data_IF_224753710656
#
_entry.id   IF_224753710656
#
_cell.length_a   1.000
_cell.length_b   1.000
_cell.length_c   1.000
_cell.angle_alpha   90.00
_cell.angle_beta   90.00
_cell.angle_gamma   90.00
#
_symmetry.space_group_name_H-M   'P 1'
#
loop_
_entity.id
_entity.type
_entity.pdbx_description
1 polymer ?
#
# COMPACT_ATOMS: atom_id res chain seq x y z
N UNK A 1 -11.52 -6.99 2.66
CA UNK A 1 -11.22 -6.34 1.32
C UNK A 1 -9.84 -6.56 1.32
N UNK A 2 -9.55 -7.60 -0.05
CA UNK A 2 -8.10 -7.92 -0.41
C UNK A 2 -7.63 -6.81 -0.74
N UNK A 3 -6.42 -5.64 -0.43
CA UNK A 3 -5.65 -4.57 -0.31
C UNK A 3 -4.72 -5.21 -1.51
N UNK A 4 -4.07 -6.44 -1.60
CA UNK A 4 -3.29 -6.89 -2.06
C UNK A 4 -3.11 -7.28 -3.94
N UNK A 5 -4.81 -6.93 -3.82
CA UNK A 5 -5.04 -7.39 -5.71
C UNK A 5 -6.51 -6.90 -5.93
N UNK A 6 -5.97 -5.41 -6.72
CA UNK A 6 -6.84 -4.77 -7.65
C UNK A 6 -7.26 -6.54 -8.65
N UNK A 7 -8.71 -5.93 -8.88
CA UNK A 7 -9.19 -7.01 -9.48
C UNK A 7 -8.37 -7.14 -10.88
N UNK A 8 -7.83 -8.62 -10.62
CA UNK A 8 -7.08 -9.07 -11.68
C UNK A 8 -5.88 -9.48 -11.81
N UNK A 9 -5.05 -8.85 -11.01
CA UNK A 9 -3.92 -8.85 -10.33
C UNK A 9 -3.01 -10.30 -9.89
N UNK A 10 -4.03 -11.43 -9.70
CA UNK A 10 -4.11 -12.97 -9.03
C UNK A 10 -2.55 -13.43 -9.47
N UNK A 11 -2.23 -12.95 -10.99
CA UNK A 11 -1.57 -13.78 -11.73
C UNK A 11 0.15 -13.17 -11.90
N UNK A 12 0.60 -11.84 -10.92
CA UNK A 12 1.91 -11.29 -10.81
C UNK A 12 2.58 -11.85 -9.74
N UNK A 13 3.59 -12.64 -9.56
CA UNK A 13 4.32 -13.15 -8.82
C UNK A 13 5.06 -11.53 -8.59
N UNK A 14 4.65 -10.48 -7.40
CA UNK A 14 5.47 -9.79 -7.09
C UNK A 14 6.83 -10.35 -6.16
N UNK A 15 7.19 -11.46 -5.99
CA UNK A 15 8.11 -12.07 -4.67
C UNK A 15 8.96 -12.25 -6.13
N UNK A 16 9.41 -11.62 -6.86
CA UNK A 16 11.18 -12.14 -8.13
C UNK A 16 12.12 -11.85 -6.71
N UNK A 17 12.51 -13.14 -6.53
CA UNK A 17 13.78 -13.51 -5.21
C UNK A 17 14.72 -13.80 -5.18
N UNK A 18 15.04 -12.77 -6.82
CA UNK A 18 16.49 -12.22 -6.86
C UNK A 18 16.52 -10.62 -6.51
N UNK A 19 17.15 -10.68 -4.75
CA UNK A 19 17.71 -9.55 -4.06
C UNK A 19 19.63 -10.22 -4.08
N UNK A 20 19.97 -10.17 -5.02
CA UNK A 20 21.65 -9.35 -5.03
C UNK A 20 21.88 -8.24 -4.12
N UNK A 21 22.74 -8.18 -3.01
CA UNK A 21 22.51 -7.01 -2.54
C UNK A 21 23.83 -6.08 -2.45
N UNK A 22 23.38 -4.86 -3.31
CA UNK A 22 24.35 -3.63 -2.95
C UNK A 22 23.74 -2.99 -1.85
N UNK A 23 24.69 -3.06 -0.46
CA UNK A 23 23.55 -2.21 0.77
C UNK A 23 23.95 -0.79 0.29
N UNK A 24 23.09 -0.05 0.15
CA UNK A 24 22.74 1.18 0.65
C UNK A 24 21.96 2.01 1.30
N UNK A 25 21.65 0.59 3.06
CA UNK A 25 21.79 0.75 4.06
C UNK A 25 21.60 2.41 4.38
N UNK A 26 21.57 3.61 4.02
CA UNK A 26 21.19 4.92 4.66
C UNK A 26 19.30 4.41 4.98
N UNK A 27 19.50 4.44 6.15
CA UNK A 27 18.31 4.85 6.86
C UNK A 27 17.62 5.47 6.41
N UNK A 28 17.40 6.10 5.61
CA UNK A 28 16.56 7.50 4.87
C UNK A 28 15.38 7.82 5.12
N UNK A 29 14.64 8.37 5.99
CA UNK A 29 12.93 8.56 6.54
C UNK A 29 12.51 9.02 5.46
N UNK A 30 11.31 7.51 5.29
CA UNK A 30 10.58 8.08 3.96
C UNK A 30 9.67 8.93 4.27
N UNK A 31 9.03 10.18 3.40
CA UNK A 31 8.80 11.51 4.07
C UNK A 31 7.25 11.23 2.82
N UNK A 32 6.27 11.72 3.56
CA UNK A 32 4.96 11.77 3.12
C UNK A 32 4.44 11.99 1.14
N UNK A 33 5.34 12.52 0.96
CA UNK A 33 5.90 12.50 -0.62
C UNK A 33 5.77 11.74 -1.64
N UNK A 34 7.14 11.04 -0.92
CA UNK A 34 7.55 9.54 -1.70
C UNK A 34 6.38 9.12 -1.61
N UNK A 35 6.33 8.71 -0.46
CA UNK A 35 4.99 7.41 -0.27
C UNK A 35 3.60 8.36 -1.03
N UNK A 36 3.09 9.38 -1.27
CA UNK A 36 2.32 9.35 -2.22
C UNK A 36 2.39 9.50 -3.33
N UNK A 37 3.75 9.31 -4.02
CA UNK A 37 4.25 9.05 -5.33
C UNK A 37 4.06 7.93 -5.77
N UNK A 38 4.46 6.65 -4.31
CA UNK A 38 4.67 5.22 -4.98
C UNK A 38 3.00 4.84 -4.50
N UNK A 39 2.11 5.59 -3.79
CA UNK A 39 1.17 4.72 -4.15
C UNK A 39 0.55 5.33 -5.30
N UNK A 40 0.39 6.71 -5.84
CA UNK A 40 -0.01 7.01 -7.00
C UNK A 40 0.57 6.32 -8.75
N UNK A 41 1.60 6.03 -8.24
CA UNK A 41 2.14 4.99 -9.11
C UNK A 41 1.33 3.51 -9.25
N UNK A 42 1.52 3.42 -7.99
CA UNK A 42 0.94 1.81 -8.32
C UNK A 42 -0.43 1.50 -8.29
N UNK A 43 -0.99 2.57 -7.97
CA UNK A 43 -3.18 2.76 -8.49
C UNK A 43 -3.07 2.91 -9.91
N UNK A 44 -1.88 3.80 -10.23
CA UNK A 44 -1.91 3.86 -11.80
C UNK A 44 -1.94 2.78 -12.48
N UNK A 45 -0.92 2.54 -12.50
CA UNK A 45 -0.17 1.22 -13.01
C UNK A 45 -1.64 -0.20 -12.83
N UNK A 46 -1.66 -0.54 -11.50
CA UNK A 46 -2.55 -1.19 -10.90
C UNK A 46 -4.48 -1.64 -12.06
N UNK A 47 -4.30 0.06 -12.80
CA UNK A 47 -5.70 0.02 -12.72
C UNK A 47 -5.17 0.30 -14.26
N UNK A 48 -4.33 0.06 -15.36
CA UNK A 48 -4.28 0.07 -16.60
C UNK A 48 -4.47 -1.25 -17.31
N UNK A 49 -5.71 -0.76 -18.01
CA UNK A 49 -5.95 -3.07 -18.41
C UNK A 49 -4.61 -2.96 -19.84
N UNK A 50 -3.77 -2.51 -20.06
CA UNK A 50 -2.49 -2.88 -21.10
C UNK A 50 -1.86 -3.87 -19.80
N UNK A 51 -2.11 -3.88 -18.98
CA UNK A 51 -1.65 -4.57 -18.07
C UNK A 51 -1.83 -6.11 -17.79
N UNK A 52 -2.03 -6.76 -19.19
CA UNK A 52 -2.43 -8.41 -19.27
C UNK A 52 -1.66 -8.86 -18.75
N UNK A 53 -2.80 -10.15 -18.64
CA UNK A 53 -2.32 -11.17 -17.40
C UNK A 53 -0.89 -12.07 -17.74
N UNK A 54 0.30 -11.54 -18.15
CA UNK A 54 2.01 -12.35 -17.85
C UNK A 54 2.64 -10.89 -17.78
N UNK A 55 2.46 -10.08 -16.92
CA UNK A 55 3.90 -9.37 -16.53
C UNK A 55 4.86 -9.83 -15.40
N UNK A 56 5.64 -10.38 -15.62
CA UNK A 56 6.46 -10.82 -14.79
C UNK A 56 7.11 -9.23 -13.69
N UNK A 57 6.79 -9.55 -12.37
CA UNK A 57 6.92 -8.36 -11.28
C UNK A 57 7.68 -6.88 -11.36
N UNK A 58 9.13 -7.88 -12.38
CA UNK A 58 10.15 -6.76 -12.58
C UNK A 58 9.46 -5.39 -13.32
N UNK A 59 8.68 -6.03 -14.57
CA UNK A 59 8.08 -5.17 -15.39
C UNK A 59 7.31 -3.88 -14.95
N UNK A 60 5.94 -4.61 -13.93
CA UNK A 60 5.32 -3.43 -13.15
C UNK A 60 6.04 -2.40 -12.47
N UNK A 61 7.15 -3.46 -11.44
CA UNK A 61 8.06 -2.41 -10.65
C UNK A 61 8.51 -1.64 -11.54
N UNK A 62 9.10 -2.05 -12.54
CA UNK A 62 9.75 -0.89 -13.72
C UNK A 62 8.89 0.20 -13.78
N UNK A 63 7.75 0.46 -14.28
CA UNK A 63 6.59 1.00 -14.30
C UNK A 63 6.05 2.10 -12.91
N UNK A 64 6.40 1.72 -12.09
CA UNK A 64 6.05 2.00 -11.21
C UNK A 64 7.02 3.04 -11.03
N UNK A 65 8.33 2.59 -10.74
CA UNK A 65 9.52 3.50 -10.50
C UNK A 65 9.33 4.60 -11.62
N UNK A 66 9.40 4.51 -13.14
CA UNK A 66 9.50 5.30 -13.95
C UNK A 66 8.34 6.38 -13.67
N UNK A 67 7.49 6.68 -13.62
CA UNK A 67 5.82 7.10 -12.60
C UNK A 67 6.37 7.90 -11.65
N UNK A 68 7.76 7.57 -10.71
CA UNK A 68 7.76 8.21 -9.98
C UNK A 68 8.78 8.98 -10.17
N UNK A 69 9.87 8.73 -11.12
CA UNK A 69 10.76 9.54 -11.47
C UNK A 69 10.57 10.67 -12.38
N UNK A 70 9.27 10.30 -13.32
CA UNK A 70 8.60 11.55 -14.03
C UNK A 70 7.99 12.79 -12.94
N UNK A 71 7.15 12.19 -11.92
CA UNK A 71 6.25 13.12 -11.36
C UNK A 71 7.05 14.14 -10.06
N UNK A 72 8.50 13.45 -9.55
CA UNK A 72 9.28 13.59 -8.66
C UNK A 72 11.10 13.36 -8.95
N UNK A 73 11.63 14.25 -9.67
CA UNK A 73 12.99 14.17 -9.29
C UNK A 73 14.00 13.80 -8.95
N UNK A 74 13.85 14.72 -7.53
CA UNK A 74 14.31 14.24 -6.41
C UNK A 74 14.14 12.84 -5.63
N UNK A 75 13.53 12.18 -6.37
CA UNK A 75 13.23 10.77 -5.43
C UNK A 75 14.68 9.74 -5.98
N UNK A 76 15.50 9.93 -5.49
CA UNK A 76 16.94 8.87 -5.76
C UNK A 76 16.17 7.37 -5.39
N UNK A 77 15.56 6.79 -4.80
CA UNK A 77 15.63 5.82 -4.07
C UNK A 77 15.24 4.20 -5.08
N UNK A 78 15.72 3.88 -5.46
CA UNK A 78 16.04 1.96 -6.27
C UNK A 78 14.69 1.32 -5.78
N UNK A 79 14.39 0.49 -7.07
CA UNK A 79 13.27 -0.07 -7.11
C UNK A 79 13.18 -0.93 -6.21
N UNK A 80 13.95 -1.33 -5.20
CA UNK A 80 13.76 -2.69 -3.80
C UNK A 80 13.39 -2.15 -3.28
N UNK A 81 13.81 -1.01 -3.01
CA UNK A 81 12.99 0.20 -1.34
C UNK A 81 12.52 0.52 -1.61
N UNK A 82 11.40 0.73 -2.91
CA UNK A 82 10.49 0.71 -3.20
C UNK A 82 9.34 0.10 -2.90
N UNK A 83 9.89 -1.18 -3.43
CA UNK A 83 9.06 -2.42 -3.23
C UNK A 83 9.00 -3.31 -1.66
N UNK A 84 10.22 -2.77 -0.77
CA UNK A 84 10.18 -3.25 0.72
C UNK A 84 9.05 -2.22 1.29
N UNK A 85 9.14 -0.60 0.47
CA UNK A 85 7.88 0.76 1.32
C UNK A 85 6.65 0.28 1.21
N UNK A 86 6.70 -0.30 -0.19
CA UNK A 86 5.28 -0.15 -0.68
C UNK A 86 4.80 -1.79 0.52
N UNK A 87 5.47 -3.12 0.56
CA UNK A 87 4.66 -3.97 1.51
C UNK A 87 4.30 -3.55 2.68
N UNK A 88 5.44 -2.90 3.33
CA UNK A 88 5.08 -2.32 4.57
C UNK A 88 4.03 -1.33 4.63
N UNK A 89 3.44 -0.44 3.86
CA UNK A 89 2.30 0.18 3.60
C UNK A 89 1.38 -0.84 3.08
N UNK A 90 1.26 -1.41 2.30
CA UNK A 90 -0.10 -2.39 1.79
C UNK A 90 -0.47 -3.29 3.52
N UNK A 91 0.89 -3.79 3.82
CA UNK A 91 0.60 -5.03 5.23
C UNK A 91 -0.05 -4.35 6.33
N UNK A 92 0.14 -2.72 6.45
CA UNK A 92 -0.48 -2.07 7.62
C UNK A 92 -1.95 -1.53 7.36
N UNK A 93 -1.80 -1.42 6.07
CA UNK A 93 -3.40 -0.78 5.77
C UNK A 93 -4.46 -1.81 5.35
N UNK A 94 -3.85 -3.16 4.95
CA UNK A 94 -4.26 -4.39 5.14
C UNK A 94 -5.21 -4.84 6.14
N UNK A 95 -4.37 -4.87 6.96
CA UNK A 95 -4.58 -5.03 8.58
C UNK A 95 -5.31 -4.23 9.19
N UNK A 96 -5.39 -2.80 9.24
CA UNK A 96 -6.39 -1.91 9.70
C UNK A 96 -7.62 -2.11 8.90
N UNK A 97 -7.47 -2.47 7.41
CA UNK A 97 -9.19 -2.57 6.94
C UNK A 97 -9.43 -4.31 7.41
N UNK A 98 -9.30 -5.16 7.77
CA UNK A 98 -9.76 -5.93 8.57
C UNK A 98 -10.29 -6.07 9.50
N UNK A 99 -9.67 -5.25 10.66
CA UNK A 99 -10.35 -3.94 11.84
C UNK A 99 -11.39 -3.31 11.72
N UNK A 100 -11.53 -2.43 10.48
CA UNK A 100 -11.99 -2.08 9.95
C UNK A 100 -13.71 -2.43 9.66
N UNK A 101 -13.35 -3.38 9.46
CA UNK A 101 -14.45 -4.71 8.38
C UNK A 101 -14.69 -5.40 9.49
N UNK A 102 -14.05 -5.42 10.66
CA UNK A 102 -14.56 -5.72 12.06
C UNK A 102 -15.60 -4.69 12.75
N UNK A 103 -14.99 -3.87 12.91
CA UNK A 103 -15.97 -2.64 13.47
C UNK A 103 -16.90 -2.49 12.89
N UNK A 104 -17.25 -2.69 11.40
CA UNK A 104 -18.22 -2.54 10.96
C UNK A 104 -19.35 -3.43 11.27
N UNK A 105 -18.61 -4.59 11.09
CA UNK A 105 -20.06 -5.84 11.73
C UNK A 105 -20.26 -5.56 12.92
N UNK A 106 -20.32 -4.61 14.38
CA UNK A 106 -20.04 -4.58 15.28
C UNK A 106 -20.92 -3.33 15.59
N UNK A 107 -21.49 -2.71 14.60
CA UNK A 107 -22.28 -1.59 14.68
C UNK A 107 -23.89 -2.01 15.47
N UNK A 108 -23.83 -0.99 17.12
CA UNK A 108 -24.77 -0.77 17.18
C UNK A 108 -25.48 0.13 17.25
N UNK A 109 -26.98 0.89 16.79
CA UNK A 109 -28.09 0.92 17.01
C UNK A 109 -27.69 3.03 17.09
N UNK A 110 -27.40 3.21 16.11
CA UNK A 110 -26.35 4.64 16.49
C UNK A 110 -25.10 5.48 15.69
N UNK A 111 -24.53 4.10 15.94
CA UNK A 111 -22.78 4.39 15.24
C UNK A 111 -22.81 5.30 14.35
N UNK A 112 -22.00 6.10 14.18
CA UNK A 112 -21.41 6.94 12.68
C UNK A 112 -20.21 6.26 12.34
N UNK A 113 -19.64 6.78 10.95
CA UNK A 113 -18.24 6.47 10.52
C UNK A 113 -17.22 6.76 11.21
N UNK A 114 -17.35 7.87 12.07
CA UNK A 114 -15.95 7.86 12.87
C UNK A 114 -16.25 6.90 14.39
N UNK A 115 -17.19 6.55 15.24
CA UNK A 115 -17.38 5.51 16.07
C UNK A 115 -16.92 3.93 15.43
N UNK A 116 -17.23 3.73 14.01
CA UNK A 116 -16.83 2.39 13.61
C UNK A 116 -15.18 2.35 13.41
N UNK A 117 -14.58 3.99 13.32
CA UNK A 117 -12.91 4.30 12.95
C UNK A 117 -12.36 4.23 13.90
N UNK A 118 -13.06 5.00 15.17
CA UNK A 118 -12.52 4.60 16.36
C UNK A 118 -12.22 2.91 16.88
N UNK A 119 -12.91 2.42 17.09
CA UNK A 119 -12.87 0.91 17.16
C UNK A 119 -12.14 0.23 16.30
N UNK A 120 -11.96 0.45 14.98
CA UNK A 120 -11.13 -0.20 14.32
C UNK A 120 -9.77 0.13 14.52
N UNK A 121 -9.34 1.69 15.32
CA UNK A 121 -8.37 1.97 15.45
C UNK A 121 -7.55 1.09 17.45
N UNK A 122 -9.11 0.46 17.96
CA UNK A 122 -8.63 0.22 19.47
C UNK A 122 -8.52 -1.64 18.77
N UNK A 123 -9.20 -2.32 17.91
CA UNK A 123 -8.79 -2.82 17.53
C UNK A 123 -7.45 -3.67 16.90
N UNK A 124 -7.13 -2.12 16.19
CA UNK A 124 -5.57 -2.60 15.83
C UNK A 124 -4.71 -2.50 16.55
N UNK A 125 -4.82 -1.80 17.42
CA UNK A 125 -4.15 -1.68 18.47
C UNK A 125 -3.81 -3.03 19.63
N UNK A 126 -5.43 -4.05 19.68
CA UNK A 126 -5.02 -4.50 20.69
C UNK A 126 -4.57 -5.81 19.75
N UNK A 127 -5.00 -6.40 18.45
CA UNK A 127 -4.27 -7.28 17.44
C UNK A 127 -3.14 -7.24 17.07
N UNK A 128 -2.41 -5.93 17.02
CA UNK A 128 -1.46 -5.95 16.43
C UNK A 128 0.05 -5.45 17.38
N UNK A 129 -0.80 -5.02 18.16
CA UNK A 129 0.22 -4.67 19.68
C UNK A 129 1.14 -3.35 19.28
N UNK A 130 0.59 -2.27 18.67
CA UNK A 130 1.33 -0.73 17.81
C UNK A 130 -0.21 -0.35 17.65
N UNK A 131 0.18 1.26 17.85
CA UNK A 131 -0.56 2.20 16.52
C UNK A 131 -0.73 2.26 15.38
N UNK A 132 -2.03 2.04 14.71
CA UNK A 132 -1.60 2.48 13.12
C UNK A 132 -1.17 3.75 13.01
N UNK A 133 -0.05 3.76 12.24
CA UNK A 133 0.38 5.03 11.81
C UNK A 133 0.23 5.74 10.36
N UNK A 134 -0.55 4.76 9.16
CA UNK A 134 -0.79 5.18 8.27
C UNK A 134 -1.44 5.63 7.66
N UNK A 135 -2.27 6.55 8.14
CA UNK A 135 -4.01 6.85 8.27
C UNK A 135 -4.15 7.56 6.91
N UNK A 136 -2.78 8.32 6.25
CA UNK A 136 -2.77 9.21 4.95
C UNK A 136 -3.03 8.04 3.99
N UNK A 137 -2.23 7.26 4.19
CA UNK A 137 -2.58 5.62 3.11
C UNK A 137 -3.90 5.48 2.77
N UNK A 138 -3.96 4.96 4.41
CA UNK A 138 -5.45 4.16 4.00
C UNK A 138 -6.53 5.32 3.29
N UNK A 139 -6.39 6.34 4.00
CA UNK A 139 -7.44 7.13 3.05
C UNK A 139 -7.51 7.29 1.07
N UNK A 140 -5.75 7.13 1.18
CA UNK A 140 -5.83 7.60 -0.75
C UNK A 140 -6.38 6.14 -0.94
N UNK A 141 -5.76 4.78 -0.83
CA UNK A 141 -5.99 3.70 -0.89
C UNK A 141 -7.28 3.33 -0.90
N UNK A 142 -8.29 3.96 0.14
CA UNK A 142 -9.70 3.45 0.26
C UNK A 142 -10.44 4.76 -0.21
N UNK A 143 -10.38 6.01 -1.06
CA UNK A 143 -11.02 6.93 -1.43
C UNK A 143 -11.21 6.11 -2.53
N UNK A 144 -10.13 5.91 -3.47
CA UNK A 144 -10.19 5.67 -4.58
C UNK A 144 -10.55 4.10 -5.30
N UNK A 145 -11.42 3.23 -4.24
CA UNK A 145 -12.62 2.17 -4.08
C UNK A 145 -13.92 2.32 -3.69
N UNK A 146 -14.59 3.65 -3.92
CA UNK A 146 -15.45 4.12 -4.45
C UNK A 146 -16.14 4.35 -5.56
#
# INVERSE_FOLDING_TARGET
MDFANPRGLDAIDLNDDDIEDQRQDSIQHWHWKEDEMLISGWLNVSTDPVVGTNQKGKIFWSRIHSYRVEFCTDMTRGIVACKKRWYKINKAVAQFAGCYDQASRNIRSGSNADDIKELAYKLYSTNYCQKFTFERHWNMLWLEQK
#
